data_IF_940665282637
#
_entry.id   IF_940665282637
#
_cell.length_a   1.000
_cell.length_b   1.000
_cell.length_c   1.000
_cell.angle_alpha   90.00
_cell.angle_beta   90.00
_cell.angle_gamma   90.00
#
_symmetry.space_group_name_H-M   'P 1'
#
loop_
_entity.id
_entity.type
_entity.pdbx_description
1 polymer ?
#
# COMPACT_ATOMS: atom_id res chain seq x y z
N UNK A 1 16.93 -17.09 52.72
CA UNK A 1 17.31 -15.48 52.01
C UNK A 1 17.61 -15.40 50.37
N UNK A 2 18.28 -16.70 49.86
CA UNK A 2 18.57 -16.25 48.95
C UNK A 2 17.24 -16.80 47.93
N UNK A 3 16.29 -17.37 48.31
CA UNK A 3 15.30 -18.18 47.19
C UNK A 3 14.57 -16.58 47.67
N UNK A 4 14.69 -15.82 47.86
CA UNK A 4 13.32 -14.46 47.84
C UNK A 4 13.90 -13.53 46.26
N UNK A 5 15.62 -13.79 46.60
CA UNK A 5 16.82 -12.96 45.81
C UNK A 5 16.50 -13.41 44.32
N UNK A 6 16.57 -14.96 44.30
CA UNK A 6 16.51 -15.15 43.02
C UNK A 6 14.44 -15.28 42.09
N UNK A 7 13.49 -15.42 43.00
CA UNK A 7 12.44 -14.78 42.68
C UNK A 7 12.12 -13.24 42.32
N UNK A 8 12.75 -12.33 42.68
CA UNK A 8 12.63 -11.13 42.52
C UNK A 8 13.47 -10.58 41.91
N UNK A 9 14.31 -11.03 40.94
CA UNK A 9 15.12 -11.30 39.92
C UNK A 9 14.56 -11.34 38.62
N UNK A 10 13.94 -13.41 38.67
CA UNK A 10 13.20 -13.35 37.90
C UNK A 10 11.83 -12.61 37.32
N UNK A 11 10.98 -12.07 38.57
CA UNK A 11 10.05 -11.23 38.05
C UNK A 11 10.37 -10.10 37.56
N UNK A 12 12.00 -9.61 37.92
CA UNK A 12 12.45 -8.27 37.05
C UNK A 12 12.90 -8.44 35.77
N UNK A 13 13.25 -9.44 35.59
CA UNK A 13 13.61 -9.46 34.36
C UNK A 13 12.46 -10.09 33.59
N UNK A 14 11.32 -10.76 34.08
CA UNK A 14 10.19 -10.51 33.03
C UNK A 14 9.27 -9.55 32.87
N UNK A 15 9.26 -8.36 33.75
CA UNK A 15 8.76 -7.56 33.62
C UNK A 15 9.57 -6.48 32.54
N UNK A 16 10.89 -6.50 32.69
CA UNK A 16 11.89 -5.62 31.29
C UNK A 16 11.21 -6.27 30.24
N UNK A 17 11.40 -7.81 30.15
CA UNK A 17 11.22 -7.92 28.71
C UNK A 17 9.62 -7.92 28.28
N UNK A 18 8.61 -7.82 29.25
CA UNK A 18 7.57 -7.61 28.76
C UNK A 18 7.53 -6.27 28.64
N UNK A 19 8.30 -5.08 29.05
CA UNK A 19 8.35 -3.23 28.72
C UNK A 19 9.33 -3.30 26.84
N UNK A 20 9.97 -4.32 27.50
CA UNK A 20 10.98 -4.33 26.21
C UNK A 20 9.81 -4.44 24.81
N UNK A 21 9.30 -5.53 24.98
CA UNK A 21 8.20 -6.37 23.70
C UNK A 21 7.24 -5.04 23.71
N UNK A 22 6.64 -4.77 24.68
CA UNK A 22 5.29 -3.18 24.68
C UNK A 22 6.16 -2.39 23.53
N UNK A 23 7.32 -1.64 23.79
CA UNK A 23 7.86 -0.53 23.40
C UNK A 23 8.21 -0.98 21.92
N UNK A 24 9.10 -2.35 21.50
CA UNK A 24 9.35 -2.83 20.52
C UNK A 24 8.00 -2.80 19.09
N UNK A 25 7.36 -3.10 20.15
CA UNK A 25 6.13 -3.92 18.97
C UNK A 25 5.36 -2.16 18.82
N UNK A 26 5.28 -1.06 19.84
CA UNK A 26 4.47 0.25 19.12
C UNK A 26 4.71 0.83 18.81
N UNK A 27 6.45 1.43 18.35
CA UNK A 27 7.27 2.02 17.56
C UNK A 27 7.16 1.23 16.18
N UNK A 28 7.36 -0.16 16.00
CA UNK A 28 7.17 -0.74 14.63
C UNK A 28 5.84 -0.74 14.07
N UNK A 29 4.86 -0.91 14.37
CA UNK A 29 3.66 -0.54 14.06
C UNK A 29 3.27 1.23 13.84
N UNK A 30 3.73 1.51 14.33
CA UNK A 30 3.70 3.24 14.17
C UNK A 30 4.37 3.62 12.67
N UNK A 31 5.99 3.10 12.90
CA UNK A 31 6.74 3.20 11.74
C UNK A 31 6.55 2.53 10.07
N UNK A 32 5.41 1.20 10.49
CA UNK A 32 5.20 0.70 9.00
C UNK A 32 4.17 1.24 8.40
N UNK A 33 3.02 1.81 9.21
CA UNK A 33 1.99 2.77 9.23
C UNK A 33 2.00 3.91 8.13
N UNK A 34 3.13 4.88 9.46
CA UNK A 34 3.43 5.87 8.72
C UNK A 34 4.29 5.75 6.81
N UNK A 35 4.89 4.91 7.06
CA UNK A 35 5.45 4.34 5.33
C UNK A 35 4.91 4.00 4.82
N UNK A 36 3.82 3.43 4.91
CA UNK A 36 2.37 3.15 4.10
C UNK A 36 1.75 3.97 3.40
N UNK A 37 1.13 4.76 4.47
CA UNK A 37 0.70 6.31 4.01
C UNK A 37 1.87 7.18 3.36
N UNK A 38 3.08 7.43 3.58
CA UNK A 38 3.99 8.31 2.75
C UNK A 38 3.87 7.51 1.50
N UNK A 39 3.95 6.23 1.07
CA UNK A 39 3.99 5.59 -0.15
C UNK A 39 2.75 5.76 -0.91
N UNK A 40 1.23 5.72 -0.51
CA UNK A 40 -0.01 6.03 -1.41
C UNK A 40 0.21 7.55 -1.60
N UNK A 41 0.42 8.34 -0.66
CA UNK A 41 0.39 10.21 -0.80
C UNK A 41 1.49 10.38 -2.12
N UNK A 42 2.52 9.60 -2.55
CA UNK A 42 3.72 9.88 -3.19
C UNK A 42 3.23 9.05 -4.81
N UNK A 43 2.09 7.85 -5.04
CA UNK A 43 2.23 7.18 -5.93
C UNK A 43 0.59 8.31 -6.59
N UNK A 44 -0.15 8.89 -5.59
CA UNK A 44 -1.38 10.41 -6.00
C UNK A 44 -0.42 11.51 -6.81
N UNK A 45 0.31 11.53 -6.20
CA UNK A 45 1.21 13.09 -6.59
C UNK A 45 1.64 12.57 -7.69
N UNK A 46 1.99 11.28 -7.72
CA UNK A 46 2.63 11.24 -9.29
C UNK A 46 1.72 10.74 -10.56
N UNK A 47 0.67 10.25 -9.82
CA UNK A 47 -0.48 10.04 -11.12
C UNK A 47 -1.19 11.52 -11.36
N UNK A 48 -1.16 12.14 -10.35
CA UNK A 48 -1.58 14.12 -10.43
C UNK A 48 -0.52 14.58 -11.34
N UNK A 49 0.43 14.47 -11.15
CA UNK A 49 1.59 14.85 -11.73
C UNK A 49 1.93 13.93 -13.50
N UNK A 50 1.47 13.16 -13.81
CA UNK A 50 1.31 12.88 -14.89
C UNK A 50 0.15 12.94 -16.12
N UNK A 51 -1.14 12.98 -15.10
CA UNK A 51 -2.61 13.48 -15.52
C UNK A 51 -1.70 14.92 -16.58
N UNK A 52 -1.32 15.80 -15.78
CA UNK A 52 -1.38 16.74 -16.02
C UNK A 52 -0.38 17.13 -17.75
N UNK A 53 0.63 16.23 -17.43
CA UNK A 53 1.68 16.07 -18.58
C UNK A 53 0.60 15.55 -19.84
N UNK A 54 0.08 14.52 -19.77
CA UNK A 54 -1.04 13.93 -20.94
C UNK A 54 -1.94 15.12 -21.36
N UNK A 55 -2.39 15.98 -20.43
CA UNK A 55 -3.47 17.37 -20.99
C UNK A 55 -2.31 18.18 -21.56
N UNK A 56 -1.08 18.70 -21.78
CA UNK A 56 -0.64 19.35 -22.11
C UNK A 56 0.12 18.78 -23.00
N UNK A 57 -0.02 17.15 -23.21
CA UNK A 57 0.52 16.31 -24.38
C UNK A 57 -0.74 16.45 -25.14
N UNK A 58 -1.88 16.59 -25.16
CA UNK A 58 -3.05 16.04 -25.80
C UNK A 58 -3.17 17.64 -26.62
N UNK A 59 -3.26 18.34 -25.89
CA UNK A 59 -3.24 20.41 -26.34
C UNK A 59 -1.89 20.38 -27.36
N UNK A 60 -0.92 20.14 -27.28
CA UNK A 60 0.09 19.94 -28.37
C UNK A 60 -0.22 19.21 -29.80
N UNK A 61 -1.05 17.83 -29.55
CA UNK A 61 -1.23 17.09 -30.36
C UNK A 61 -2.47 17.75 -30.87
N UNK A 62 -3.62 18.21 -30.96
CA UNK A 62 -4.45 19.18 -31.09
C UNK A 62 -4.19 20.09 -31.76
N UNK A 63 -3.11 21.10 -31.54
CA UNK A 63 -2.43 22.23 -32.19
C UNK A 63 -1.60 21.74 -33.11
N UNK A 64 -0.81 20.75 -33.30
CA UNK A 64 -0.19 20.63 -34.19
C UNK A 64 -0.61 19.97 -35.44
N UNK A 65 -2.18 19.34 -34.97
CA UNK A 65 -2.83 18.48 -36.30
C UNK A 65 -3.74 19.50 -36.99
N UNK A 66 -4.11 20.64 -36.01
CA UNK A 66 -4.88 21.67 -36.53
C UNK A 66 -3.85 22.52 -37.70
N UNK A 67 -2.24 22.67 -37.49
CA UNK A 67 -1.33 23.10 -38.06
C UNK A 67 -1.35 22.59 -39.49
N UNK A 68 -1.05 21.10 -39.78
CA UNK A 68 -1.40 20.21 -40.99
C UNK A 68 -2.55 20.79 -41.67
N UNK A 69 -3.50 20.58 -40.91
CA UNK A 69 -4.54 20.64 -41.59
C UNK A 69 -4.92 21.99 -42.30
N UNK A 70 -4.50 23.19 -41.65
CA UNK A 70 -4.59 24.45 -42.56
C UNK A 70 -3.62 24.82 -43.23
N UNK A 71 -2.40 24.14 -43.35
CA UNK A 71 -1.50 23.98 -44.53
C UNK A 71 -1.78 23.04 -45.85
N UNK A 72 -2.78 22.25 -45.30
CA UNK A 72 -3.26 21.40 -46.92
C UNK A 72 -4.59 22.39 -47.20
N UNK A 73 -4.89 23.17 -46.42
CA UNK A 73 -6.06 24.52 -47.02
C UNK A 73 -5.68 25.33 -47.75
N UNK A 74 -4.34 25.77 -47.22
CA UNK A 74 -3.53 26.78 -47.72
C UNK A 74 -2.92 25.96 -49.52
N UNK A 75 -2.69 24.89 -49.27
CA UNK A 75 -2.55 24.38 -50.66
C UNK A 75 -3.08 24.28 -51.53
N UNK A 76 -4.56 24.07 -51.05
CA UNK A 76 -6.01 24.33 -52.29
C UNK A 76 -6.20 25.55 -52.48
N UNK A 77 -6.28 26.45 -51.39
CA UNK A 77 -6.33 27.76 -51.82
C UNK A 77 -5.16 28.38 -53.15
N UNK A 78 -3.82 28.03 -53.38
CA UNK A 78 -2.94 28.14 -54.19
C UNK A 78 -3.21 27.81 -55.06
N UNK A 79 -3.56 25.86 -55.40
CA UNK A 79 -4.06 26.06 -56.22
C UNK A 79 -5.13 26.45 -57.16
N UNK A 80 -6.33 27.23 -56.44
CA UNK A 80 -7.19 27.71 -57.02
C UNK A 80 -6.57 28.89 -57.27
N UNK A 81 -6.02 29.36 -56.81
CA UNK A 81 -5.54 30.87 -57.41
C UNK A 81 -4.59 30.81 -58.50
N UNK A 82 -4.16 30.03 -58.59
CA UNK A 82 -3.11 29.38 -59.95
C UNK A 82 -4.02 28.68 -61.37
N UNK A 83 -5.24 28.65 -60.97
CA UNK A 83 -5.98 27.92 -61.81
C UNK A 83 -7.09 29.69 -62.41
N UNK A 84 -7.34 30.47 -61.41
CA UNK A 84 -7.53 31.72 -61.51
C UNK A 84 -6.76 32.65 -62.66
N UNK A 85 -5.25 32.65 -62.30
CA UNK A 85 -3.83 33.29 -62.90
C UNK A 85 -3.52 33.35 -64.09
N UNK A 86 -3.68 31.45 -64.65
CA UNK A 86 -3.61 30.71 -65.49
C UNK A 86 -4.70 31.13 -66.98
N UNK A 87 -6.44 31.48 -65.99
CA UNK A 87 -6.98 31.93 -67.04
C UNK A 87 -7.48 33.08 -67.60
N UNK A 88 -6.59 34.10 -66.72
CA UNK A 88 -6.52 35.76 -67.43
C UNK A 88 -4.92 35.78 -67.89
N UNK A 89 -4.18 34.85 -67.82
CA UNK A 89 -2.51 34.86 -68.20
C UNK A 89 -2.96 35.43 -70.31
N UNK A 90 -2.03 35.76 -70.92
CA UNK A 90 -2.26 36.17 -72.53
C UNK A 90 -0.75 35.43 -72.95
N UNK A 91 -0.25 35.54 -72.57
CA UNK A 91 1.09 34.50 -72.89
C UNK A 91 0.94 33.49 -72.56
N UNK A 92 2.20 32.59 -73.12
CA UNK A 92 3.08 31.16 -72.43
C UNK A 92 3.25 31.39 -71.73
N UNK A 93 4.94 32.30 -71.83
CA UNK A 93 5.62 32.70 -70.62
C UNK A 93 4.90 33.07 -69.08
N UNK A 94 3.93 33.70 -69.43
CA UNK A 94 2.91 34.42 -68.16
C UNK A 94 2.68 32.62 -67.30
N UNK A 95 2.25 32.02 -67.72
CA UNK A 95 1.99 30.64 -67.23
C UNK A 95 2.78 29.80 -66.16
N UNK A 96 3.44 29.97 -67.46
CA UNK A 96 5.02 29.26 -67.16
C UNK A 96 5.48 30.24 -65.61
N UNK A 97 5.57 31.20 -65.51
CA UNK A 97 6.07 32.07 -64.37
C UNK A 97 5.12 31.57 -63.22
N UNK A 98 3.55 31.93 -63.51
CA UNK A 98 2.54 31.60 -62.49
C UNK A 98 2.56 30.64 -61.67
N UNK A 99 3.49 28.89 -62.92
CA UNK A 99 3.34 27.44 -62.58
C UNK A 99 4.93 27.75 -61.67
N UNK A 100 5.64 27.80 -61.77
CA UNK A 100 7.24 28.01 -61.33
C UNK A 100 6.54 28.74 -59.97
N UNK A 101 6.17 29.99 -59.72
CA UNK A 101 5.67 30.67 -58.67
C UNK A 101 4.69 29.81 -57.78
N UNK A 102 4.19 29.55 -58.24
CA UNK A 102 2.70 28.59 -57.16
C UNK A 102 3.83 27.07 -56.40
N UNK A 103 4.71 26.50 -57.45
CA UNK A 103 5.47 25.39 -57.30
C UNK A 103 6.33 25.91 -56.05
N UNK A 104 6.82 26.51 -55.79
CA UNK A 104 7.49 27.72 -54.89
C UNK A 104 6.75 27.55 -53.62
N UNK A 105 5.80 28.18 -53.85
CA UNK A 105 4.74 28.22 -52.73
C UNK A 105 4.09 27.17 -52.01
N UNK A 106 3.62 25.67 -52.77
CA UNK A 106 3.27 24.86 -52.58
C UNK A 106 4.18 23.92 -51.98
N UNK A 107 5.29 23.66 -52.40
CA UNK A 107 6.91 23.21 -51.60
C UNK A 107 7.31 23.65 -49.94
N UNK A 108 6.62 25.30 -50.12
CA UNK A 108 7.04 25.75 -48.59
C UNK A 108 5.57 25.19 -47.82
N UNK A 109 4.60 25.22 -48.34
CA UNK A 109 3.52 24.66 -47.57
C UNK A 109 3.52 22.55 -47.24
N UNK A 110 4.30 22.10 -47.91
CA UNK A 110 4.41 20.68 -48.05
C UNK A 110 5.71 20.62 -46.49
N UNK A 111 6.54 21.71 -47.07
CA UNK A 111 7.63 21.56 -45.88
C UNK A 111 7.19 22.03 -44.87
N UNK A 112 6.29 22.53 -44.53
CA UNK A 112 5.46 22.67 -43.06
C UNK A 112 4.77 21.96 -42.60
N UNK A 113 4.19 21.35 -43.38
CA UNK A 113 3.82 19.86 -43.56
C UNK A 113 4.47 18.59 -42.47
N UNK A 114 5.70 18.54 -43.60
CA UNK A 114 6.57 17.41 -42.99
C UNK A 114 7.03 17.67 -41.42
N UNK A 115 7.51 18.74 -41.21
CA UNK A 115 8.02 19.20 -40.44
C UNK A 115 6.83 18.87 -39.14
N UNK A 116 5.56 19.58 -39.42
CA UNK A 116 4.75 19.20 -38.33
C UNK A 116 4.28 17.67 -38.18
N UNK A 117 4.57 16.86 -39.11
CA UNK A 117 4.19 15.48 -39.02
C UNK A 117 5.41 14.91 -38.29
N UNK A 118 6.71 15.03 -38.10
CA UNK A 118 8.13 14.78 -37.58
C UNK A 118 7.30 15.13 -36.07
N UNK A 119 6.72 16.31 -35.31
CA UNK A 119 6.78 16.58 -34.58
C UNK A 119 5.59 15.88 -34.23
N UNK A 120 4.48 15.43 -34.67
CA UNK A 120 3.38 14.07 -34.02
C UNK A 120 3.79 12.88 -33.81
N UNK A 121 5.19 12.24 -34.51
CA UNK A 121 5.96 11.13 -34.51
C UNK A 121 6.32 11.56 -32.80
N UNK A 122 6.86 12.54 -32.49
CA UNK A 122 7.38 12.08 -31.27
C UNK A 122 6.17 12.95 -30.02
N UNK A 123 5.45 13.34 -30.34
CA UNK A 123 4.39 13.86 -29.65
C UNK A 123 3.41 12.44 -28.85
N UNK A 124 3.05 11.52 -30.39
CA UNK A 124 2.68 9.92 -29.84
C UNK A 124 3.82 9.26 -28.31
N UNK A 125 5.12 9.14 -28.92
CA UNK A 125 6.41 8.75 -28.44
C UNK A 125 5.65 8.73 -26.97
N UNK A 126 5.98 10.60 -26.82
CA UNK A 126 5.41 10.92 -25.32
C UNK A 126 4.22 10.67 -24.63
N UNK A 127 3.32 10.76 -25.48
CA UNK A 127 2.42 10.20 -25.34
C UNK A 127 2.08 9.05 -24.69
N UNK A 128 2.77 7.70 -24.86
CA UNK A 128 3.11 6.37 -24.70
C UNK A 128 4.07 6.31 -23.69
N UNK A 129 4.62 6.87 -23.51
CA UNK A 129 5.88 7.21 -22.37
C UNK A 129 5.00 7.94 -20.62
N UNK A 130 3.92 8.70 -21.01
CA UNK A 130 3.14 9.08 -20.04
C UNK A 130 2.34 7.99 -19.66
N UNK A 131 1.56 7.39 -20.70
CA UNK A 131 0.74 5.82 -20.32
C UNK A 131 1.59 4.73 -19.67
N UNK A 132 3.05 4.46 -19.93
CA UNK A 132 3.37 3.61 -19.20
C UNK A 132 3.90 3.88 -17.82
N UNK A 133 4.10 5.22 -17.65
CA UNK A 133 4.22 5.90 -16.20
C UNK A 133 2.77 5.88 -15.41
N UNK A 134 1.73 6.14 -15.64
CA UNK A 134 0.72 6.06 -15.20
C UNK A 134 0.50 4.14 -15.04
N UNK A 135 0.49 3.30 -15.73
CA UNK A 135 0.36 2.26 -15.57
C UNK A 135 1.80 1.31 -14.40
N UNK A 136 2.76 2.03 -14.20
CA UNK A 136 3.74 1.36 -13.39
C UNK A 136 2.99 2.16 -11.90
N UNK A 137 2.54 3.53 -11.86
CA UNK A 137 2.08 4.05 -10.55
C UNK A 137 0.85 3.69 -10.27
N UNK A 138 0.19 2.63 -10.91
CA UNK A 138 -1.24 1.62 -10.56
C UNK A 138 -0.64 0.16 -10.41
N UNK A 139 0.03 -0.08 -10.77
CA UNK A 139 1.08 -1.23 -10.49
C UNK A 139 1.42 -0.97 -8.62
N UNK A 140 2.24 -0.07 -8.70
CA UNK A 140 3.14 -0.07 -7.08
C UNK A 140 1.94 0.31 -6.56
N UNK A 141 0.69 0.80 -6.64
CA UNK A 141 -0.53 1.40 -5.91
C UNK A 141 -1.11 -0.13 -5.06
N UNK A 142 -1.18 -0.95 -6.47
CA UNK A 142 -1.53 -1.66 -5.76
C UNK A 142 -1.03 -3.52 -5.23
N UNK A 143 0.04 -3.19 -5.69
CA UNK A 143 1.34 -3.96 -4.12
C UNK A 143 1.17 -2.95 -2.68
N UNK A 144 1.42 -1.90 -2.86
CA UNK A 144 1.26 -1.56 -1.79
C UNK A 144 -0.42 -2.05 -1.04
N UNK A 145 -1.53 -1.86 -1.22
CA UNK A 145 -3.17 -2.16 -1.39
C UNK A 145 -2.75 -3.66 -0.89
N UNK A 146 -2.11 -4.85 -1.38
CA UNK A 146 -1.52 -5.71 -1.19
C UNK A 146 -0.63 -6.34 0.14
N UNK A 147 0.07 -5.62 0.28
CA UNK A 147 1.06 -5.70 1.24
C UNK A 147 0.15 -5.40 2.60
N UNK A 148 -0.53 -3.80 2.69
CA UNK A 148 -1.12 -3.33 3.77
C UNK A 148 -2.22 -4.44 4.16
N UNK A 149 -2.93 -5.15 3.20
CA UNK A 149 -4.00 -6.01 3.17
C UNK A 149 -3.30 -7.56 4.05
N UNK A 150 -2.33 -7.94 3.22
CA UNK A 150 -1.81 -8.79 4.07
C UNK A 150 -0.97 -8.98 5.19
N UNK A 151 -0.61 -7.42 5.65
CA UNK A 151 -0.21 -7.22 7.13
C UNK A 151 -1.47 -7.17 8.29
N UNK A 152 -2.60 -6.99 8.09
CA UNK A 152 -4.07 -6.95 8.31
C UNK A 152 -4.25 -8.57 8.44
N UNK A 153 -4.48 -9.29 7.84
CA UNK A 153 -4.40 -10.70 7.73
C UNK A 153 -3.55 -11.40 9.16
N UNK A 154 -2.21 -11.24 8.78
CA UNK A 154 -1.00 -11.65 9.55
C UNK A 154 -1.55 -11.01 10.81
N UNK A 155 -1.75 -9.67 11.39
CA UNK A 155 -2.26 -9.34 12.63
C UNK A 155 -3.50 -9.72 13.04
N UNK A 156 -4.20 -10.02 12.71
CA UNK A 156 -5.44 -10.84 12.99
C UNK A 156 -5.31 -12.21 13.06
N UNK A 157 -4.85 -13.00 12.35
CA UNK A 157 -4.19 -14.19 13.00
C UNK A 157 -3.14 -14.02 14.44
N UNK A 158 -2.34 -13.23 14.40
CA UNK A 158 -1.83 -13.24 16.03
C UNK A 158 -2.69 -13.04 17.33
N UNK A 159 -3.83 -12.33 16.68
CA UNK A 159 -4.72 -11.73 17.74
C UNK A 159 -5.35 -13.25 18.10
N UNK A 160 -5.64 -13.80 17.46
CA UNK A 160 -6.61 -15.12 17.24
C UNK A 160 -5.46 -16.38 18.04
N UNK A 161 -4.72 -16.64 17.61
CA UNK A 161 -3.35 -17.44 18.38
C UNK A 161 -3.24 -17.25 19.56
N UNK A 162 -3.18 -15.90 19.97
CA UNK A 162 -3.31 -14.91 21.21
C UNK A 162 -4.61 -15.53 22.40
N UNK A 163 -5.49 -15.46 21.97
CA UNK A 163 -6.93 -16.12 22.62
C UNK A 163 -6.68 -16.90 22.76
N UNK A 164 -6.63 -17.94 21.71
CA UNK A 164 -6.21 -19.01 21.66
C UNK A 164 -5.34 -19.92 22.65
N UNK A 165 -4.41 -19.22 23.04
CA UNK A 165 -3.55 -19.42 24.26
C UNK A 165 -3.84 -19.21 25.38
N UNK A 166 -4.65 -17.87 25.52
CA UNK A 166 -4.66 -17.54 26.88
C UNK A 166 -5.92 -18.20 27.04
N UNK A 167 -6.75 -19.01 25.89
CA UNK A 167 -8.36 -20.40 26.77
C UNK A 167 -7.08 -21.37 27.11
N UNK A 168 -6.71 -22.26 26.66
CA UNK A 168 -5.98 -23.14 26.38
C UNK A 168 -5.41 -22.75 28.10
N UNK A 169 -4.76 -21.72 28.30
CA UNK A 169 -3.66 -21.55 29.99
C UNK A 169 -5.10 -21.48 31.14
N UNK A 170 -5.83 -20.78 30.47
CA UNK A 170 -6.89 -20.90 31.67
C UNK A 170 -7.58 -22.29 32.05
N UNK A 171 -7.83 -23.04 30.84
CA UNK A 171 -8.12 -24.09 31.22
C UNK A 171 -7.56 -25.37 31.83
N UNK A 172 -5.89 -25.09 31.45
CA UNK A 172 -5.09 -25.59 32.31
C UNK A 172 -4.87 -25.28 33.84
N UNK A 173 -5.11 -23.78 34.34
CA UNK A 173 -4.93 -23.60 35.43
C UNK A 173 -6.24 -23.69 36.30
N UNK A 174 -7.34 -23.55 35.73
CA UNK A 174 -8.64 -24.22 36.24
C UNK A 174 -8.33 -25.52 36.72
N UNK A 175 -8.28 -26.48 36.02
CA UNK A 175 -7.68 -28.46 36.07
C UNK A 175 -7.23 -28.46 37.46
N UNK A 176 -5.96 -27.43 37.68
CA UNK A 176 -4.61 -27.33 38.60
C UNK A 176 -5.66 -26.49 39.64
N UNK A 177 -5.92 -25.67 39.67
CA UNK A 177 -6.89 -24.97 40.80
C UNK A 177 -8.08 -26.05 41.42
N UNK A 178 -8.71 -26.88 40.44
CA UNK A 178 -9.51 -28.17 40.85
C UNK A 178 -9.05 -29.16 41.93
N UNK A 179 -8.07 -29.63 41.13
CA UNK A 179 -6.72 -30.63 41.97
C UNK A 179 -6.75 -30.10 43.35
N UNK A 180 -5.76 -28.91 43.36
CA UNK A 180 -5.34 -28.58 44.69
C UNK A 180 -6.57 -28.13 45.21
N UNK A 181 -7.38 -27.85 45.29
CA UNK A 181 -8.93 -27.90 46.16
C UNK A 181 -9.31 -29.06 46.83
N UNK A 182 -9.20 -30.30 46.02
CA UNK A 182 -9.86 -31.44 46.44
C UNK A 182 -8.70 -31.44 47.11
N UNK A 183 -7.57 -31.63 46.94
CA UNK A 183 -6.02 -31.96 47.60
C UNK A 183 -6.47 -31.95 49.35
N UNK A 184 -6.79 -30.19 49.53
CA UNK A 184 -6.90 -29.40 50.25
C UNK A 184 -8.08 -29.82 51.27
N UNK A 185 -9.02 -30.72 50.79
CA UNK A 185 -9.95 -30.61 51.43
C UNK A 185 -9.73 -32.41 51.91
N UNK A 186 -9.11 -33.12 51.35
CA UNK A 186 -8.93 -34.60 51.98
C UNK A 186 -7.66 -34.33 52.90
N UNK A 187 -6.49 -33.36 52.87
CA UNK A 187 -5.66 -33.16 53.76
C UNK A 187 -6.51 -32.56 54.99
N UNK A 188 -7.67 -31.35 54.90
CA UNK A 188 -8.38 -31.05 56.35
C UNK A 188 -9.34 -32.05 56.62
N UNK A 189 -9.71 -33.16 55.78
CA UNK A 189 -10.60 -34.15 56.63
C UNK A 189 -9.46 -35.29 57.36
N UNK A 190 -8.49 -35.35 57.15
CA UNK A 190 -7.37 -35.72 57.61
C UNK A 190 -7.17 -35.54 59.31
N UNK A 191 -6.81 -34.42 58.90
CA UNK A 191 -6.27 -33.20 60.52
C UNK A 191 -7.23 -33.59 61.06
N UNK A 192 -8.50 -33.39 60.81
CA UNK A 192 -10.11 -33.48 61.92
C UNK A 192 -10.46 -34.92 61.92
N UNK A 193 -9.85 -35.88 61.34
CA UNK A 193 -10.23 -37.23 61.86
C UNK A 193 -9.43 -37.83 62.87
N UNK A 194 -7.80 -37.50 62.32
CA UNK A 194 -6.78 -37.30 63.62
C UNK A 194 -6.93 -36.70 65.05
N UNK A 195 -7.48 -35.64 65.23
CA UNK A 195 -7.80 -34.89 65.98
C UNK A 195 -8.87 -35.73 66.68
N UNK A 196 -9.84 -36.07 66.31
CA UNK A 196 -10.98 -36.81 66.91
C UNK A 196 -10.63 -37.54 67.22
N UNK A 197 -9.86 -38.57 66.71
CA UNK A 197 -9.54 -40.26 67.63
C UNK A 197 -8.70 -39.58 68.37
N UNK A 198 -7.58 -38.93 68.43
CA UNK A 198 -6.54 -38.19 69.83
C UNK A 198 -7.35 -38.04 70.48
N UNK A 199 -8.64 -37.08 70.69
CA UNK A 199 -9.33 -36.52 71.68
C UNK A 199 -10.70 -37.85 72.10
N UNK A 200 -10.42 -39.31 71.26
CA UNK A 200 -10.91 -40.30 72.32
C UNK A 200 -10.50 -40.85 73.03
N UNK A 201 -9.22 -41.12 72.35
CA UNK A 201 -7.92 -41.78 73.23
C UNK A 201 -7.60 -41.16 74.11
N UNK A 202 -7.67 -39.87 74.44
CA UNK A 202 -7.48 -39.17 75.59
C UNK A 202 -8.63 -39.74 76.86
N UNK A 203 -10.30 -39.20 76.19
CA UNK A 203 -11.03 -39.99 76.77
C UNK A 203 -10.93 -41.00 77.42
N UNK A 204 -10.95 -42.42 76.87
CA UNK A 204 -10.66 -43.49 77.44
C UNK A 204 -9.55 -43.58 78.04
N UNK A 205 -8.17 -43.13 78.15
CA UNK A 205 -6.94 -43.00 78.98
C UNK A 205 -7.76 -42.58 80.27
N UNK A 206 -8.40 -41.20 80.35
CA UNK A 206 -9.33 -40.50 81.67
C UNK A 206 -10.06 -41.27 82.16
N UNK A 207 -10.60 -42.10 81.12
CA UNK A 207 -12.06 -43.21 82.28
C UNK A 207 -10.96 -44.89 82.92
N UNK A 208 -10.23 -44.89 82.04
CA UNK A 208 -9.36 -46.06 83.02
C UNK A 208 -8.56 -45.58 84.32
N UNK A 209 -8.39 -44.34 84.45
CA UNK A 209 -7.54 -43.83 85.46
C UNK A 209 -8.55 -43.94 86.66
N UNK A 210 -9.57 -43.39 86.50
CA UNK A 210 -10.76 -43.39 87.25
C UNK A 210 -11.97 -44.42 87.64
N UNK A 211 -11.58 -45.75 87.22
CA UNK A 211 -12.10 -46.79 87.28
C UNK A 211 -10.75 -47.88 88.23
#
# INVERSE_FOLDING_TARGET
>A
MNDIYLITLIIIVFIAAMVYYIYYTYYREETEEEESTKAFKNVENTKSKVKKEIEEILTEDEKTKQSIKNANINISLIETDRLLKIKEAKSIEDIIDIDKETKKNIEKELSNIEESTDKLSIIEQKKQDSINKLKKAEIEKNIILQNAKLAFEHEEAKKNARSLLIKKIQAITKVKHDILKKEFREERKKIKDDFTLKKKKIRMERCQINS
#
